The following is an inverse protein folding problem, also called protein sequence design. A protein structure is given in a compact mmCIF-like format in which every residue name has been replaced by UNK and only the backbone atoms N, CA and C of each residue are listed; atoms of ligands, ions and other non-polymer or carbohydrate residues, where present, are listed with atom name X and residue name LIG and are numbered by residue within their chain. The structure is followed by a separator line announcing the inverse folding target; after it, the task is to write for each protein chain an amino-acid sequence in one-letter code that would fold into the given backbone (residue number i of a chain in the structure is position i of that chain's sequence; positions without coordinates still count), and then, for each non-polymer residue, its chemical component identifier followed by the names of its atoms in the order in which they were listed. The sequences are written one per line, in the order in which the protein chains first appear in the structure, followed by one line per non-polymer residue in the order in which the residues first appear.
data_IF_182633335693
#
_entry.id   IF_182633335693
#
_cell.length_a   1.000
_cell.length_b   1.000
_cell.length_c   1.000
_cell.angle_alpha   90.00
_cell.angle_beta   90.00
_cell.angle_gamma   90.00
#
_symmetry.space_group_name_H-M   'P 1'
#
loop_
_entity.id
_entity.type
_entity.pdbx_description
1 polymer ?
#
# COMPACT_ATOMS: atom_id res chain seq x y z
N UNK A 1 3.78 6.31 5.60
CA UNK A 1 3.08 6.06 6.76
C UNK A 1 1.80 6.38 6.37
N UNK A 2 1.04 6.30 7.16
CA UNK A 2 -0.49 6.46 7.34
C UNK A 2 -0.49 6.62 9.22
N UNK A 3 -2.17 7.34 9.11
CA UNK A 3 -2.49 7.66 10.17
C UNK A 3 -4.07 6.84 10.24
N UNK A 4 -4.63 5.58 10.79
CA UNK A 4 -5.78 4.99 11.00
C UNK A 4 -6.17 5.04 12.39
N UNK A 5 -7.63 5.60 12.28
CA UNK A 5 -7.68 5.64 13.91
C UNK A 5 -7.18 6.60 14.74
N UNK A 6 -6.40 5.80 15.29
CA UNK A 6 -5.31 6.29 16.94
C UNK A 6 -3.64 5.41 16.48
N UNK A 7 -3.52 4.95 15.47
CA UNK A 7 -2.75 4.03 15.34
C UNK A 7 -1.67 4.78 13.93
N UNK A 8 -0.45 4.87 13.93
CA UNK A 8 0.37 5.22 12.90
C UNK A 8 0.92 3.89 12.39
N UNK A 9 0.82 3.58 11.17
CA UNK A 9 1.50 2.72 10.73
C UNK A 9 2.34 3.17 10.00
N UNK A 10 3.71 2.78 9.54
CA UNK A 10 5.20 3.06 8.98
C UNK A 10 5.50 1.70 8.75
N UNK A 11 5.33 1.65 7.38
CA UNK A 11 5.92 0.21 6.99
C UNK A 11 7.19 0.59 6.03
N UNK A 12 8.37 -0.06 5.63
CA UNK A 12 9.73 -0.19 4.99
C UNK A 12 10.32 1.59 5.04
N UNK A 13 10.71 1.70 4.20
CA UNK A 13 11.88 2.98 4.24
C UNK A 13 13.02 2.25 4.22
N UNK A 14 14.14 2.95 4.34
CA UNK A 14 15.23 3.19 4.08
C UNK A 14 16.14 2.97 5.08
N UNK A 15 17.31 2.16 5.37
CA UNK A 15 18.29 1.98 6.52
C UNK A 15 19.71 2.17 6.07
N UNK A 16 20.03 3.57 6.11
CA UNK A 16 21.29 3.52 5.03
C UNK A 16 21.46 2.41 3.84
N UNK A 17 21.92 1.74 3.26
CA UNK A 17 22.00 1.49 1.73
C UNK A 17 20.57 0.32 1.50
N UNK A 18 20.48 0.03 2.80
CA UNK A 18 19.15 -1.51 3.26
C UNK A 18 18.00 -0.55 2.79
N UNK A 19 17.06 -1.15 2.08
CA UNK A 19 16.00 -0.77 1.86
C UNK A 19 15.13 -1.88 2.92
N UNK A 20 13.64 -1.63 3.59
CA UNK A 20 13.12 -1.94 4.87
C UNK A 20 11.71 -2.66 4.23
N UNK A 21 11.23 -3.65 4.28
CA UNK A 21 9.88 -4.23 4.03
C UNK A 21 9.31 -4.45 5.92
N UNK A 22 9.44 -3.94 6.88
CA UNK A 22 9.66 -4.18 8.61
C UNK A 22 7.76 -3.51 8.26
N UNK A 23 6.90 -3.99 9.33
CA UNK A 23 6.00 -2.82 9.53
C UNK A 23 5.77 -2.27 10.68
N UNK A 24 5.95 -1.32 11.64
CA UNK A 24 5.63 -0.80 12.67
C UNK A 24 4.03 -0.28 12.94
N UNK A 25 3.94 -0.08 14.09
CA UNK A 25 2.77 0.49 14.61
C UNK A 25 2.79 1.39 15.76
N UNK A 26 2.43 2.97 15.84
CA UNK A 26 2.87 3.61 16.81
C UNK A 26 1.42 3.74 17.34
N UNK A 27 0.97 2.72 18.95
CA UNK A 27 -0.41 3.09 19.30
C UNK A 27 -0.16 4.64 19.91
N UNK A 28 -0.93 5.58 19.23
CA UNK A 28 -1.08 6.70 20.05
C UNK A 28 -1.53 7.45 21.18
N UNK A 29 -2.27 6.40 21.75
CA UNK A 29 -3.07 6.45 22.91
C UNK A 29 -2.11 6.21 24.17
N UNK A 30 -1.66 5.05 24.13
CA UNK A 30 -0.35 4.37 24.99
C UNK A 30 0.89 4.88 24.35
N UNK A 31 1.14 5.48 23.43
CA UNK A 31 2.19 5.59 23.36
C UNK A 31 3.22 4.39 22.60
N UNK A 32 2.73 3.36 22.23
CA UNK A 32 3.53 1.54 22.66
C UNK A 32 3.68 1.55 21.30
N UNK A 33 4.81 1.18 20.33
CA UNK A 33 5.40 1.20 19.29
C UNK A 33 5.90 -0.49 19.07
N UNK A 34 5.21 -1.01 18.01
CA UNK A 34 5.19 -2.94 17.83
C UNK A 34 5.47 -3.31 16.70
N UNK A 35 6.32 -3.91 16.71
CA UNK A 35 6.46 -4.33 15.52
C UNK A 35 5.70 -5.71 14.93
N UNK A 36 5.46 -5.34 13.77
CA UNK A 36 3.84 -6.36 13.22
C UNK A 36 4.62 -7.59 12.44
N UNK A 37 4.25 -8.71 13.11
CA UNK A 37 4.79 -10.07 11.93
C UNK A 37 3.55 -10.81 11.21
N UNK A 38 3.73 -10.65 9.82
CA UNK A 38 3.16 -10.94 8.74
C UNK A 38 2.60 -11.99 8.59
N UNK A 39 1.54 -12.75 8.46
CA UNK A 39 1.01 -13.58 8.69
C UNK A 39 1.65 -14.64 7.28
N UNK A 40 1.73 -13.95 5.87
CA UNK A 40 2.46 -13.99 4.43
C UNK A 40 3.11 -13.19 3.93
N UNK A 41 3.53 -13.62 2.88
CA UNK A 41 4.80 -12.75 2.64
C UNK A 41 4.62 -10.91 2.03
N UNK A 42 5.34 -10.20 2.75
CA UNK A 42 5.11 -8.82 2.58
C UNK A 42 5.74 -8.55 1.35
N UNK A 43 5.35 -7.25 0.48
CA UNK A 43 5.79 -6.14 -0.24
C UNK A 43 7.61 -6.51 -0.36
N UNK A 44 8.07 -6.24 -1.71
CA UNK A 44 9.18 -6.21 -1.50
C UNK A 44 9.95 -4.65 -0.60
N UNK A 45 10.67 -4.79 -0.22
CA UNK A 45 11.78 -3.88 0.17
C UNK A 45 11.75 -2.48 -0.21
N UNK A 46 11.54 -1.02 0.90
CA UNK A 46 11.23 -0.33 -0.55
C UNK A 46 10.88 0.79 0.27
N UNK A 47 11.53 2.12 -0.45
CA UNK A 47 11.22 3.72 0.28
C UNK A 47 11.07 4.39 -1.13
N UNK A 48 10.35 5.46 -0.83
CA UNK A 48 9.44 6.20 -1.67
C UNK A 48 8.50 6.02 -1.94
N UNK A 49 7.79 5.06 -1.52
CA UNK A 49 6.92 4.57 -2.12
C UNK A 49 5.54 5.32 -1.20
N UNK A 50 4.18 5.42 -2.05
CA UNK A 50 3.12 6.07 -1.54
C UNK A 50 1.95 4.99 -0.50
N UNK A 51 1.47 6.01 0.04
CA UNK A 51 0.57 4.98 0.91
C UNK A 51 -0.24 6.10 2.02
N UNK A 52 -2.13 5.78 1.43
CA UNK A 52 -3.20 6.10 1.75
C UNK A 52 -3.87 5.15 2.73
N UNK A 53 -4.86 5.52 3.85
CA UNK A 53 -5.68 4.36 3.98
C UNK A 53 -6.83 3.98 3.25
N UNK A 54 -7.78 3.18 3.11
CA UNK A 54 -8.73 2.94 2.40
C UNK A 54 -9.72 1.77 3.09
N UNK A 55 -9.61 1.72 4.51
CA UNK A 55 -10.37 1.71 5.13
C UNK A 55 -10.35 1.76 6.62
N UNK A 56 -10.79 1.84 7.83
CA UNK A 56 -10.25 1.93 9.33
C UNK A 56 -9.60 0.84 9.33
N UNK A 57 -9.41 -0.72 8.92
CA UNK A 57 -8.63 -1.44 9.07
C UNK A 57 -7.60 -2.23 7.67
N UNK A 58 -7.62 -1.18 6.89
CA UNK A 58 -6.87 -1.43 5.66
C UNK A 58 -6.01 0.05 5.02
N UNK A 59 -4.54 -0.45 4.92
CA UNK A 59 -3.21 0.25 4.02
C UNK A 59 -2.93 -0.04 2.75
N UNK A 60 -2.97 1.05 2.10
CA UNK A 60 -2.61 0.73 0.64
C UNK A 60 -1.41 1.32 0.26
N UNK A 61 -0.40 0.40 -0.26
CA UNK A 61 0.97 1.21 -0.82
C UNK A 61 0.86 1.27 -1.92
N UNK A 62 1.86 2.10 -2.61
CA UNK A 62 1.53 2.46 -4.29
C UNK A 62 3.10 2.26 -4.32
N UNK A 63 3.69 1.39 -5.62
CA UNK A 63 5.34 1.36 -5.84
C UNK A 63 6.23 1.69 -4.76
N UNK A 64 7.20 2.81 -5.09
CA UNK A 64 8.42 3.00 -4.55
C UNK A 64 9.99 2.28 -5.25
N UNK A 65 10.82 2.48 -4.61
CA UNK A 65 12.45 2.21 -5.20
C UNK A 65 12.69 1.35 -3.83
N UNK A 66 13.06 0.54 -4.66
CA UNK A 66 13.98 -0.97 -3.99
C UNK A 66 15.53 -1.04 -4.19
N UNK A 67 16.36 -1.85 -4.28
CA UNK A 67 17.34 -2.37 -5.02
C UNK A 67 17.40 -2.80 -5.95
N UNK A 68 16.21 -3.21 -6.57
CA UNK A 68 16.06 -3.34 -8.16
C UNK A 68 15.23 -2.44 -9.16
N UNK A 69 15.48 -1.20 -8.31
CA UNK A 69 14.75 -0.27 -8.96
C UNK A 69 13.52 0.55 -8.53
N UNK A 70 12.91 1.54 -9.64
CA UNK A 70 10.97 1.46 -9.12
C UNK A 70 10.30 0.15 -9.80
N UNK A 71 9.11 0.54 -8.52
CA UNK A 71 8.39 -0.53 -8.56
C UNK A 71 6.94 0.35 -9.23
N UNK A 72 6.24 -0.93 -9.73
CA UNK A 72 4.68 -0.46 -10.56
C UNK A 72 3.66 -1.45 -9.93
N UNK A 73 4.05 -1.79 -8.48
CA UNK A 73 3.11 -3.03 -7.92
C UNK A 73 1.69 -1.89 -6.59
N UNK A 74 1.02 -2.36 -6.30
CA UNK A 74 -0.16 -2.16 -5.24
C UNK A 74 -0.34 -3.31 -4.43
N UNK A 75 -0.15 -3.00 -3.40
CA UNK A 75 -0.68 -3.69 -2.09
C UNK A 75 -1.43 -3.12 -1.26
N UNK A 76 -2.18 -4.04 -0.72
CA UNK A 76 -2.91 -3.87 0.46
C UNK A 76 -2.81 -4.68 1.95
N UNK A 77 -2.40 -4.25 3.16
CA UNK A 77 -2.23 -4.23 4.09
C UNK A 77 -3.43 -4.29 4.92
N UNK A 78 -4.26 -5.13 5.31
CA UNK A 78 -5.54 -6.15 6.14
C UNK A 78 -4.58 -5.82 7.52
N UNK A 79 -5.56 -4.86 8.36
CA UNK A 79 -4.84 -5.15 10.22
C UNK A 79 -5.68 -6.22 10.92
N UNK A 80 -6.71 -6.38 10.54
CA UNK A 80 -7.03 -7.09 11.36
C UNK A 80 -6.42 -8.95 11.45
N UNK A 81 -6.20 -9.21 9.99
CA UNK A 81 -5.28 -10.46 9.85
C UNK A 81 -3.91 -10.00 9.75
N UNK A 82 -2.95 -9.24 9.90
CA UNK A 82 -1.55 -8.73 9.66
C UNK A 82 -1.39 -9.24 8.48
N UNK A 83 -1.89 -9.29 7.65
CA UNK A 83 -1.52 -9.72 5.96
C UNK A 83 -1.68 -9.38 4.99
N UNK A 84 -1.00 -9.25 3.74
CA UNK A 84 -0.75 -8.57 2.34
C UNK A 84 -1.54 -9.21 1.84
N UNK A 85 -1.95 -8.21 0.18
CA UNK A 85 -2.95 -8.67 -0.46
C UNK A 85 -2.40 -7.76 -1.68
N UNK A 86 -2.35 -8.30 -2.86
CA UNK A 86 -1.40 -7.94 -3.93
C UNK A 86 -2.64 -7.31 -5.10
N UNK A 87 -3.08 -6.10 -5.43
CA UNK A 87 -3.90 -5.83 -6.28
C UNK A 87 -3.31 -5.56 -7.61
N UNK A 88 -4.20 -6.31 -8.56
CA UNK A 88 -4.05 -5.74 -10.11
C UNK A 88 -4.66 -4.83 -10.20
N UNK A 89 -4.04 -3.65 -10.88
CA UNK A 89 -4.74 -2.01 -11.44
C UNK A 89 -3.94 -1.88 -12.82
N UNK A 90 -4.38 -2.17 -13.77
CA UNK A 90 -3.69 -1.77 -15.04
C UNK A 90 -3.32 -0.28 -15.55
N UNK A 91 -4.14 0.70 -14.69
CA UNK A 91 -3.99 1.99 -14.90
C UNK A 91 -2.62 2.73 -13.65
N UNK A 92 -2.55 1.93 -12.46
CA UNK A 92 -2.01 2.38 -11.21
C UNK A 92 -0.53 1.37 -11.54
N UNK A 93 -0.48 0.30 -12.15
CA UNK A 93 0.83 -0.60 -12.43
C UNK A 93 1.45 -0.30 -13.81
N UNK A 94 0.50 0.84 -14.72
CA UNK A 94 1.12 0.84 -15.78
C UNK A 94 2.52 1.23 -15.99
N UNK A 95 3.11 1.87 -15.30
CA UNK A 95 4.49 2.49 -14.91
C UNK A 95 5.23 2.45 -13.78
N UNK A 96 6.18 2.13 -13.39
CA UNK A 96 7.20 2.21 -12.02
C UNK A 96 6.73 3.68 -11.49
N UNK A 97 6.87 3.62 -10.42
CA UNK A 97 6.85 5.20 -9.77
C UNK A 97 7.09 5.48 -8.03
N UNK A 98 8.22 5.98 -7.98
CA UNK A 98 9.11 6.42 -6.52
C UNK A 98 8.47 8.18 -6.41
N UNK A 99 8.64 7.74 -4.98
CA UNK A 99 8.24 9.51 -4.86
C UNK A 99 6.89 10.32 -5.37
N UNK A 100 6.23 9.62 -5.85
CA UNK A 100 4.42 10.36 -6.01
C UNK A 100 4.17 10.70 -4.60
N UNK A 101 3.17 11.34 -5.04
CA UNK A 101 2.04 11.82 -4.47
C UNK A 101 0.77 10.49 -4.33
N UNK A 102 0.04 10.26 -3.27
CA UNK A 102 -1.12 9.25 -3.55
C UNK A 102 -1.93 9.94 -2.64
N UNK A 103 -3.67 10.09 -3.57
CA UNK A 103 -4.73 10.93 -2.51
C UNK A 103 -5.89 9.93 -2.77
N UNK A 104 -6.48 9.33 -1.53
CA UNK A 104 -7.51 9.33 -1.13
C UNK A 104 -8.50 9.75 -1.67
N UNK A 105 -9.69 9.91 -3.02
CA UNK A 105 -10.80 10.97 -3.21
C UNK A 105 -12.25 10.47 -2.82
N UNK A 106 -12.59 8.87 -2.64
CA UNK A 106 -13.83 8.50 -2.35
C UNK A 106 -13.23 6.69 -1.58
N UNK A 107 -13.93 6.29 -0.95
CA UNK A 107 -14.33 5.20 -0.51
C UNK A 107 -15.96 4.93 -0.77
N UNK A 108 -15.79 3.17 -1.26
CA UNK A 108 -17.17 2.88 -1.54
C UNK A 108 -16.79 2.00 -0.75
N UNK A 109 -17.44 1.52 0.47
CA UNK A 109 -17.86 0.72 1.51
C UNK A 109 -18.87 -0.44 1.17
N UNK A 110 -18.70 -1.78 1.67
CA UNK A 110 -19.67 -2.62 1.43
C UNK A 110 -20.69 -2.55 1.98
N UNK A 111 -21.20 -1.80 2.88
CA UNK A 111 -22.54 -1.44 3.42
C UNK A 111 -23.48 -0.90 2.45
N UNK A 112 -23.26 -0.45 1.20
CA UNK A 112 -23.92 -0.07 0.29
C UNK A 112 -24.17 -1.22 -1.15
N UNK A 113 -23.37 -2.09 -1.12
CA UNK A 113 -23.07 -3.02 -2.17
C UNK A 113 -22.85 -4.56 -1.32
N UNK A 114 -23.21 -5.15 -1.46
CA UNK A 114 -22.46 -6.49 -0.60
C UNK A 114 -21.12 -7.18 -1.92
N UNK A 115 -19.97 -7.48 -1.33
CA UNK A 115 -19.10 -7.67 -1.76
C UNK A 115 -18.48 -6.85 -3.31
N UNK A 116 -18.70 -5.40 -2.92
CA UNK A 116 -17.64 -4.69 -3.51
C UNK A 116 -17.17 -3.20 -2.86
N UNK A 117 -16.41 -3.66 -2.22
CA UNK A 117 -14.93 -2.23 -2.02
C UNK A 117 -14.65 -1.66 -2.94
N UNK A 118 -14.64 -0.76 -2.83
CA UNK A 118 -13.77 -0.32 -3.64
C UNK A 118 -13.16 1.25 -3.33
N UNK A 119 -12.05 1.80 -4.10
CA UNK A 119 -11.78 3.48 -3.36
C UNK A 119 -11.03 3.81 -4.60
N UNK A 120 -11.42 5.52 -5.24
CA UNK A 120 -10.61 6.17 -6.06
C UNK A 120 -9.62 6.67 -5.31
N UNK A 121 -8.24 6.48 -6.06
CA UNK A 121 -7.44 7.45 -5.68
C UNK A 121 -6.44 8.29 -6.68
N UNK A 122 -5.66 9.18 -6.32
CA UNK A 122 -5.48 10.22 -7.04
C UNK A 122 -3.39 10.17 -7.80
N UNK A 123 -3.09 9.79 -8.25
CA UNK A 123 -1.55 9.84 -8.64
C UNK A 123 -1.36 10.78 -9.16
N UNK A 124 -0.54 11.62 -8.43
CA UNK A 124 0.39 12.39 -9.14
C UNK A 124 1.91 12.15 -9.11
N UNK A 125 2.70 12.50 -10.43
CA UNK A 125 3.78 12.89 -10.18
C UNK A 125 4.96 11.26 -9.69
N UNK A 126 6.10 11.62 -9.15
CA UNK A 126 6.89 11.34 -8.95
C UNK A 126 8.01 10.48 -10.44
N UNK A 127 9.06 9.50 -10.18
CA UNK A 127 9.91 8.84 -11.06
C UNK A 127 10.18 7.63 -11.24
N UNK A 128 10.76 7.00 -12.41
CA UNK A 128 11.28 5.49 -12.37
C UNK A 128 12.53 5.27 -11.69
N UNK A 129 12.94 6.11 -10.77
CA UNK A 129 14.47 6.30 -10.14
C UNK A 129 15.44 6.20 -11.90
N UNK A 130 15.17 6.32 -13.11
CA UNK A 130 16.12 6.11 -14.15
C UNK A 130 16.17 7.49 -14.99
N UNK A 131 15.85 8.17 -14.52
CA UNK A 131 15.96 9.51 -15.68
C UNK A 131 14.70 10.15 -15.48
N UNK A 132 13.65 9.50 -15.78
CA UNK A 132 12.33 10.08 -16.48
C UNK A 132 11.74 10.30 -15.10
N UNK A 133 11.27 11.45 -14.89
CA UNK A 133 10.49 12.46 -14.15
C UNK A 133 8.77 12.61 -14.75
N UNK A 134 7.90 12.54 -13.59
CA UNK A 134 6.53 12.44 -14.24
C UNK A 134 5.55 13.45 -13.72
N UNK A 135 5.36 14.34 -14.28
CA UNK A 135 3.99 15.44 -14.09
C UNK A 135 2.42 15.40 -14.54
N UNK A 136 2.16 13.61 -14.63
CA UNK A 136 0.84 13.21 -15.09
C UNK A 136 0.31 12.86 -13.73
N UNK A 137 -1.18 12.80 -13.62
CA UNK A 137 -2.44 12.96 -12.64
C UNK A 137 -2.72 11.89 -13.37
N UNK A 138 -2.84 10.47 -12.17
CA UNK A 138 -3.58 9.74 -12.64
C UNK A 138 -4.81 9.17 -11.55
N UNK A 139 -6.42 9.72 -12.09
CA UNK A 139 -7.33 8.91 -11.21
C UNK A 139 -7.52 7.41 -11.97
N UNK A 140 -7.69 6.78 -10.97
CA UNK A 140 -8.42 5.44 -10.97
C UNK A 140 -8.91 4.98 -10.04
N UNK A 141 -10.24 4.15 -9.64
CA UNK A 141 -10.68 2.95 -9.20
C UNK A 141 -9.93 2.13 -9.21
N UNK A 142 -10.11 1.80 -7.25
CA UNK A 142 -9.69 0.00 -6.74
C UNK A 142 -10.15 -1.00 -6.11
N UNK A 143 -10.57 -1.84 -7.05
CA UNK A 143 -11.60 -2.86 -5.76
C UNK A 143 -10.42 -3.46 -5.09
N UNK A 144 -11.24 -2.88 -3.91
CA UNK A 144 -10.62 -4.02 -2.34
C UNK A 144 -11.37 -5.68 -2.53
N UNK A 145 -10.54 -6.39 -2.67
CA UNK A 145 -11.10 -7.64 -2.54
C UNK A 145 -11.95 -7.85 -1.08
N UNK A 146 -12.70 -7.96 -0.83
CA UNK A 146 -13.40 -8.49 0.35
C UNK A 146 -13.47 -9.49 0.78
N UNK A 147 -13.17 -9.67 2.50
CA UNK A 147 -13.11 -10.94 2.98
C UNK A 147 -13.39 -12.44 2.84
N UNK A 148 -13.82 -12.58 1.65
CA UNK A 148 -14.06 -13.90 1.30
C UNK A 148 -13.74 -14.58 -0.05
N UNK A 149 -12.13 -14.63 0.23
CA UNK A 149 -12.16 -15.76 -1.02
C UNK A 149 -10.98 -16.28 -0.54
N UNK A 150 -10.91 -17.68 -1.15
CA UNK A 150 -10.03 -18.83 -0.29
C UNK A 150 -8.08 -18.36 -0.75
N UNK A 151 -7.87 -18.93 0.31
CA UNK A 151 -6.40 -18.81 0.50
C UNK A 151 -5.93 -19.66 -0.54
N UNK A 152 -4.71 -18.77 -1.27
CA UNK A 152 -3.95 -18.90 -2.85
C UNK A 152 -2.48 -19.79 -1.94
N UNK A 153 -2.96 -21.16 -1.46
CA UNK A 153 -1.92 -21.89 -0.82
C UNK A 153 -1.47 -22.28 -2.66
N UNK A 154 -0.08 -21.17 -2.80
CA UNK A 154 0.98 -21.62 -3.81
C UNK A 154 1.74 -22.88 -3.38
N UNK A 155 0.90 -24.08 -3.77
CA UNK A 155 1.90 -25.41 -3.75
C UNK A 155 3.27 -25.19 -4.54
N UNK A 156 4.04 -25.78 -3.85
CA UNK A 156 5.81 -25.79 -4.01
C UNK A 156 5.66 -26.84 -5.16
#
# INVERSE_FOLDING_TARGET
MILLSNKMLIFGGRKTAAYLNDLHILDLGFMEYTAVKYENMPPLPRGFHAAVPVSENRMMISGGCSAIGALQDLHVFHLETSSWSSIASPVLCSKPRAGHSLLLLTVTDEKETPGKASCTVLVFGGSDCAGTFYNDTVQCTVELQGENGPYCKRRL
#
